data_IF_478812092437
#
_entry.id   IF_478812092437
#
_cell.length_a   1.000
_cell.length_b   1.000
_cell.length_c   1.000
_cell.angle_alpha   90.00
_cell.angle_beta   90.00
_cell.angle_gamma   90.00
#
_symmetry.space_group_name_H-M   'P 1'
#
loop_
_entity.id
_entity.type
_entity.pdbx_description
1 polymer ?
#
# COMPACT_ATOMS: atom_id res chain seq x y z
N UNK A 1 -18.19 -0.13 19.96
CA UNK A 1 -16.82 -0.99 19.35
C UNK A 1 -16.16 0.43 19.17
N UNK A 2 -15.26 0.46 20.02
CA UNK A 2 -14.26 2.03 20.06
C UNK A 2 -13.19 1.47 18.96
N UNK A 3 -13.42 1.87 17.77
CA UNK A 3 -12.39 1.35 16.61
C UNK A 3 -10.93 2.37 17.19
N UNK A 4 -9.70 1.62 17.49
CA UNK A 4 -9.17 1.99 17.75
C UNK A 4 -8.44 2.54 16.24
N UNK A 5 -7.79 4.07 16.63
CA UNK A 5 -7.73 4.52 15.09
C UNK A 5 -6.39 3.68 14.67
N UNK A 6 -6.42 3.03 13.60
CA UNK A 6 -5.32 2.36 13.02
C UNK A 6 -4.19 3.32 12.29
N UNK A 7 -2.79 3.21 12.62
CA UNK A 7 -1.88 3.87 11.87
C UNK A 7 -1.96 4.05 10.54
N UNK A 8 -2.27 2.82 9.95
CA UNK A 8 -2.47 2.60 8.63
C UNK A 8 -3.65 3.39 7.89
N UNK A 9 -4.43 3.36 8.51
CA UNK A 9 -5.96 4.43 8.57
C UNK A 9 -5.89 5.81 8.16
N UNK A 10 -4.86 6.44 9.15
CA UNK A 10 -4.31 7.58 9.34
C UNK A 10 -3.48 8.19 8.16
N UNK A 11 -2.27 7.08 8.26
CA UNK A 11 -1.54 7.21 7.10
C UNK A 11 -2.12 7.45 5.27
N UNK A 12 -2.95 6.45 5.54
CA UNK A 12 -3.98 6.55 4.05
C UNK A 12 -4.59 8.08 4.05
N UNK A 13 -4.85 8.44 4.94
CA UNK A 13 -5.85 9.91 4.87
C UNK A 13 -5.27 11.07 4.93
N UNK A 14 -3.67 10.87 5.07
CA UNK A 14 -2.98 11.84 5.24
C UNK A 14 -2.61 12.04 3.64
N UNK A 15 -2.21 10.64 2.97
CA UNK A 15 -2.08 10.56 1.65
C UNK A 15 -2.78 10.94 0.61
N UNK A 16 -4.33 10.17 0.96
CA UNK A 16 -5.59 10.83 -0.15
C UNK A 16 -5.62 12.52 0.55
N UNK A 17 -4.91 13.13 0.87
CA UNK A 17 -5.26 14.91 1.45
C UNK A 17 -4.21 15.54 0.31
N UNK A 18 -3.70 14.67 0.23
CA UNK A 18 -2.21 15.57 -0.76
C UNK A 18 -2.79 15.59 -2.57
N UNK A 19 -2.26 15.78 -3.40
CA UNK A 19 -2.63 15.92 -4.67
C UNK A 19 -3.28 14.71 -5.03
N UNK A 20 -4.45 14.49 -5.73
CA UNK A 20 -4.94 13.24 -6.07
C UNK A 20 -4.65 12.19 -7.51
N UNK A 21 -3.96 13.24 -8.28
CA UNK A 21 -3.11 12.82 -9.36
C UNK A 21 -1.76 12.14 -8.68
N UNK A 22 -0.86 12.83 -7.89
CA UNK A 22 0.20 11.83 -7.54
C UNK A 22 -0.31 10.81 -6.97
N UNK A 23 -1.17 10.82 -6.02
CA UNK A 23 -1.74 9.64 -5.32
C UNK A 23 -1.51 8.85 -5.99
N UNK A 24 -2.69 9.14 -7.12
CA UNK A 24 -3.11 7.43 -7.88
C UNK A 24 -2.25 7.40 -9.02
N UNK A 25 -1.43 8.10 -9.21
CA UNK A 25 0.00 7.71 -10.32
C UNK A 25 0.91 6.85 -9.60
N UNK A 26 1.06 6.75 -8.17
CA UNK A 26 2.23 6.24 -7.11
C UNK A 26 2.06 4.62 -7.68
N UNK A 27 2.88 4.13 -7.89
CA UNK A 27 3.40 2.81 -8.10
C UNK A 27 5.07 2.55 -7.33
N UNK A 28 5.13 1.62 -6.74
CA UNK A 28 6.15 1.14 -6.08
C UNK A 28 7.20 1.08 -7.64
N UNK A 29 8.62 1.41 -7.41
CA UNK A 29 9.67 1.49 -8.21
C UNK A 29 9.66 0.00 -8.94
N UNK A 30 9.82 -0.69 -10.07
CA UNK A 30 9.93 -1.66 -10.79
C UNK A 30 11.10 -2.55 -10.11
N UNK A 31 12.01 -2.07 -9.64
CA UNK A 31 12.84 -2.89 -8.79
C UNK A 31 12.41 -3.74 -7.48
N UNK A 32 10.83 -2.94 -6.78
CA UNK A 32 10.55 -2.95 -5.69
C UNK A 32 9.85 -4.40 -6.06
N UNK A 33 8.93 -4.43 -6.86
CA UNK A 33 7.73 -4.95 -7.62
C UNK A 33 8.64 -6.77 -7.64
N UNK A 34 9.13 -6.12 -9.21
CA UNK A 34 9.97 -7.34 -8.90
C UNK A 34 10.75 -8.05 -7.77
N UNK A 35 11.06 -7.58 -6.53
CA UNK A 35 11.40 -8.33 -5.76
C UNK A 35 10.55 -8.60 -4.99
N UNK A 36 9.30 -8.28 -4.85
CA UNK A 36 8.17 -8.98 -4.02
C UNK A 36 7.40 -9.75 -4.64
N UNK A 37 7.48 -9.94 -6.35
CA UNK A 37 7.20 -10.75 -6.90
C UNK A 37 8.27 -12.15 -6.98
N UNK A 38 9.11 -11.88 -6.69
CA UNK A 38 10.56 -12.91 -6.64
C UNK A 38 10.28 -13.39 -4.94
N UNK A 39 9.81 -12.90 -4.00
CA UNK A 39 9.66 -13.69 -2.80
C UNK A 39 8.48 -14.05 -2.74
N UNK A 40 7.63 -14.30 -3.48
CA UNK A 40 6.35 -14.47 -3.66
C UNK A 40 6.24 -15.72 -4.20
N UNK A 41 7.14 -16.04 -5.60
CA UNK A 41 7.34 -17.53 -6.22
C UNK A 41 8.01 -17.84 -5.03
N UNK A 42 9.18 -17.35 -4.73
CA UNK A 42 9.76 -18.10 -3.88
C UNK A 42 9.83 -19.11 -2.33
N UNK A 43 8.38 -18.37 -1.95
CA UNK A 43 7.69 -18.64 -1.04
C UNK A 43 6.96 -19.83 -1.85
N UNK A 44 6.07 -20.35 -2.46
CA UNK A 44 5.44 -21.00 -3.19
C UNK A 44 6.93 -22.27 -3.41
N UNK A 45 7.70 -22.08 -3.42
CA UNK A 45 8.59 -22.94 -4.21
C UNK A 45 9.45 -23.71 -2.82
N UNK A 46 9.92 -22.89 -2.31
CA UNK A 46 10.66 -22.84 -0.70
C UNK A 46 10.70 -22.34 0.13
N UNK A 47 11.70 -22.79 1.36
CA UNK A 47 10.98 -21.32 2.61
C UNK A 47 11.84 -20.43 2.57
N UNK A 48 11.26 -18.63 2.36
CA UNK A 48 11.40 -17.67 2.64
C UNK A 48 12.26 -17.65 4.65
N UNK A 49 13.34 -16.76 4.31
CA UNK A 49 14.28 -16.45 5.65
C UNK A 49 13.47 -15.61 6.40
N UNK A 50 13.47 -15.70 7.69
CA UNK A 50 12.82 -14.97 8.56
C UNK A 50 13.04 -13.20 8.15
N UNK A 51 14.21 -12.39 7.60
CA UNK A 51 14.77 -11.52 6.92
C UNK A 51 13.90 -11.48 5.55
N UNK A 52 13.23 -12.46 4.79
CA UNK A 52 12.73 -12.12 3.37
C UNK A 52 10.99 -12.41 3.91
N UNK A 53 10.66 -12.80 4.70
CA UNK A 53 9.79 -12.84 5.06
C UNK A 53 9.00 -11.66 5.71
N UNK A 54 10.03 -10.64 7.01
CA UNK A 54 9.73 -9.88 7.24
C UNK A 54 9.58 -8.56 6.03
N UNK A 55 10.66 -8.07 4.54
CA UNK A 55 10.69 -7.66 3.47
C UNK A 55 9.02 -8.22 3.12
N UNK A 56 9.02 -8.85 2.76
CA UNK A 56 7.61 -9.14 2.04
C UNK A 56 6.43 -8.68 2.82
N UNK A 57 6.52 -8.81 4.18
CA UNK A 57 5.57 -8.37 5.08
C UNK A 57 5.25 -6.82 5.38
N UNK A 58 6.29 -5.88 5.34
CA UNK A 58 6.70 -4.76 5.05
C UNK A 58 6.22 -3.95 3.66
N UNK A 59 6.49 -4.77 2.88
CA UNK A 59 5.48 -4.28 1.43
C UNK A 59 4.18 -4.38 1.36
N UNK A 60 3.62 -5.74 1.65
CA UNK A 60 2.37 -5.94 1.65
C UNK A 60 1.97 -4.78 2.63
N UNK A 61 2.14 -4.41 3.93
CA UNK A 61 1.98 -3.26 4.76
C UNK A 61 1.65 -1.86 4.30
N UNK A 62 2.60 -1.55 3.00
CA UNK A 62 3.03 -0.22 2.42
C UNK A 62 2.00 -0.56 1.37
N UNK A 63 1.94 -1.23 0.49
CA UNK A 63 0.72 -1.56 -0.59
C UNK A 63 -0.59 -1.48 -0.20
N UNK A 64 -0.86 -2.34 0.99
CA UNK A 64 -2.45 -2.00 1.46
C UNK A 64 -2.37 0.11 2.04
N UNK A 65 -1.69 0.65 2.34
CA UNK A 65 -1.65 2.43 2.67
C UNK A 65 -2.23 2.77 1.53
N UNK A 66 -1.37 2.33 0.34
CA UNK A 66 -1.07 2.70 -0.92
C UNK A 66 -2.81 2.89 -1.71
N UNK A 67 -3.46 1.38 -0.97
CA UNK A 67 -4.37 0.96 -2.32
C UNK A 67 -5.68 1.69 -0.80
N UNK A 68 -5.70 2.23 0.05
CA UNK A 68 -6.20 2.86 0.87
C UNK A 68 -6.45 4.19 0.66
N UNK A 69 -5.38 4.96 0.86
CA UNK A 69 -5.26 6.31 -0.22
C UNK A 69 -5.47 6.38 -1.95
N UNK A 70 -5.07 5.65 -2.51
CA UNK A 70 -5.70 5.55 -3.41
C UNK A 70 -7.52 5.46 -3.66
N UNK A 71 -7.75 4.56 -2.95
CA UNK A 71 -9.57 4.41 -2.82
C UNK A 71 -9.95 5.85 -2.39
N UNK A 72 -9.42 6.34 -1.38
CA UNK A 72 -10.33 7.93 -0.72
C UNK A 72 -10.29 8.88 -1.68
N UNK A 73 -8.62 9.08 -2.12
CA UNK A 73 -8.17 10.14 -3.17
C UNK A 73 -9.82 10.00 -4.10
N UNK A 74 -9.97 8.83 -5.07
CA UNK A 74 -10.67 8.87 -5.86
C UNK A 74 -12.32 8.98 -4.80
N UNK A 75 -12.70 8.83 -3.83
CA UNK A 75 -13.89 9.04 -3.28
C UNK A 75 -13.97 10.62 -3.49
N UNK A 76 -12.70 11.71 -2.68
CA UNK A 76 -12.69 13.07 -2.44
C UNK A 76 -12.80 13.57 -4.12
N UNK A 77 -12.29 13.12 -4.84
CA UNK A 77 -12.22 13.55 -6.06
C UNK A 77 -13.65 13.26 -6.88
N UNK A 78 -15.14 12.33 -6.56
CA UNK A 78 -16.12 12.47 -6.85
C UNK A 78 -16.90 13.36 -5.97
N UNK A 79 -16.93 13.51 -5.46
CA UNK A 79 -17.41 14.88 -4.29
C UNK A 79 -17.03 16.16 -4.32
N UNK A 80 -16.09 16.31 -5.02
CA UNK A 80 -15.50 17.67 -5.40
C UNK A 80 -15.93 18.40 -7.13
N UNK A 81 -16.60 17.16 -8.06
CA UNK A 81 -16.86 17.05 -9.26
C UNK A 81 -18.58 17.50 -9.22
N UNK A 82 -18.90 17.03 -7.49
CA UNK A 82 -20.73 17.43 -7.49
C UNK A 82 -21.04 18.21 -6.98
#
# INVERSE_FOLDING_TARGET
MVAYPNIYDSLAELMAGMDPKKVLAFHAPQDIQNRAEFLLEKKETDNLSEKENEELEHYFILEHIVRLAKSRARLRLSQHQA
#
